data_IF_050263734250
#
_entry.id   IF_050263734250
#
_cell.length_a   1.000
_cell.length_b   1.000
_cell.length_c   1.000
_cell.angle_alpha   90.00
_cell.angle_beta   90.00
_cell.angle_gamma   90.00
#
_symmetry.space_group_name_H-M   'P 1'
#
loop_
_entity.id
_entity.type
_entity.pdbx_description
1 polymer ?
#
# COMPACT_ATOMS: atom_id res chain seq x y z
N UNK A 1 -3.74 -30.13 10.93
CA UNK A 1 -3.34 -28.82 10.16
C UNK A 1 -4.81 -28.96 9.89
N UNK A 2 -5.74 -27.79 9.51
CA UNK A 2 -6.90 -27.66 9.18
C UNK A 2 -6.14 -28.23 7.58
N UNK A 3 -7.05 -28.46 5.95
CA UNK A 3 -7.00 -28.56 4.51
C UNK A 3 -6.48 -26.99 4.23
N UNK A 4 -7.33 -25.72 4.59
CA UNK A 4 -7.40 -24.64 4.24
C UNK A 4 -5.99 -24.13 4.35
N UNK A 5 -5.88 -24.23 6.12
CA UNK A 5 -4.44 -23.77 6.40
C UNK A 5 -3.01 -24.30 6.25
N UNK A 6 -2.91 -25.85 5.48
CA UNK A 6 -1.94 -26.20 4.77
C UNK A 6 -2.26 -25.62 3.35
N UNK A 7 -2.88 -25.33 2.45
CA UNK A 7 -2.97 -25.24 1.26
C UNK A 7 -2.27 -23.21 1.16
N UNK A 8 -2.94 -22.60 2.26
CA UNK A 8 -2.77 -21.33 2.71
C UNK A 8 -1.23 -20.76 2.89
N UNK A 9 -0.30 -22.08 3.35
CA UNK A 9 1.23 -22.28 3.89
C UNK A 9 1.46 -22.36 2.68
N UNK A 10 1.33 -23.54 2.38
CA UNK A 10 1.94 -23.63 1.08
C UNK A 10 2.04 -22.60 -0.38
N UNK A 11 0.96 -21.59 -0.62
CA UNK A 11 0.94 -20.78 -1.44
C UNK A 11 2.00 -19.53 -1.12
N UNK A 12 1.95 -19.54 0.75
CA UNK A 12 2.37 -18.31 1.14
C UNK A 12 4.27 -18.85 1.09
N UNK A 13 4.52 -20.21 1.28
CA UNK A 13 5.97 -20.22 0.99
C UNK A 13 6.09 -19.80 -0.69
N UNK A 14 5.54 -20.70 -1.31
CA UNK A 14 6.01 -20.49 -2.94
C UNK A 14 5.72 -18.62 -3.55
N UNK A 15 5.26 -17.92 -2.86
CA UNK A 15 5.25 -16.49 -3.64
C UNK A 15 6.23 -15.62 -2.84
N UNK A 16 6.75 -14.98 -4.15
CA UNK A 16 6.62 -14.70 -5.12
C UNK A 16 7.17 -15.76 -6.15
N UNK A 17 8.25 -17.05 -5.57
CA UNK A 17 9.21 -16.99 -6.71
C UNK A 17 8.64 -18.10 -7.87
N UNK A 18 7.75 -18.86 -6.83
CA UNK A 18 6.83 -20.05 -7.92
C UNK A 18 5.29 -19.99 -8.00
N UNK A 19 4.89 -19.17 -8.63
CA UNK A 19 3.68 -18.26 -9.45
C UNK A 19 2.99 -19.61 -9.55
N UNK A 20 3.04 -20.32 -10.20
CA UNK A 20 2.15 -21.99 -11.05
C UNK A 20 1.93 -22.68 -9.27
N UNK A 21 2.90 -23.07 -8.31
CA UNK A 21 2.67 -23.77 -7.51
C UNK A 21 1.37 -22.98 -6.06
N UNK A 22 1.94 -21.73 -6.09
CA UNK A 22 1.37 -20.48 -5.67
C UNK A 22 -0.35 -20.15 -6.09
N UNK A 23 -0.57 -20.53 -7.07
CA UNK A 23 -1.72 -20.28 -7.84
C UNK A 23 -2.57 -21.74 -7.99
N UNK A 24 -2.32 -22.66 -7.82
CA UNK A 24 -2.77 -24.21 -7.60
C UNK A 24 -2.95 -23.86 -6.25
N UNK A 25 -1.87 -23.69 -5.02
CA UNK A 25 -2.36 -23.86 -3.87
C UNK A 25 -3.56 -22.95 -3.60
N UNK A 26 -3.34 -21.35 -3.97
CA UNK A 26 -4.34 -20.60 -3.66
C UNK A 26 -6.45 -20.95 -4.16
N UNK A 27 -6.03 -21.67 -5.37
CA UNK A 27 -7.12 -22.73 -6.51
C UNK A 27 -7.27 -23.06 -4.93
N UNK A 28 -6.83 -24.26 -4.32
CA UNK A 28 -7.75 -24.98 -3.19
C UNK A 28 -7.91 -24.50 -2.12
N UNK A 29 -6.90 -23.81 -1.79
CA UNK A 29 -7.17 -22.92 -0.24
C UNK A 29 -8.82 -22.44 -0.27
N UNK A 30 -8.96 -21.73 -1.81
CA UNK A 30 -10.64 -20.88 -2.22
C UNK A 30 -11.37 -21.84 -2.13
N UNK A 31 -11.21 -23.04 -2.64
CA UNK A 31 -12.10 -23.79 -3.02
C UNK A 31 -12.28 -24.60 -1.37
N UNK A 32 -11.92 -24.73 -0.38
CA UNK A 32 -12.29 -25.16 0.72
C UNK A 32 -12.64 -24.25 1.55
N UNK A 33 -12.58 -23.13 1.58
CA UNK A 33 -13.22 -21.84 1.89
C UNK A 33 -12.85 -20.87 1.35
N UNK A 34 -13.96 -20.09 0.34
CA UNK A 34 -14.29 -19.64 -0.20
C UNK A 34 -14.32 -18.08 0.53
N UNK A 35 -14.20 -18.25 1.59
CA UNK A 35 -14.04 -16.89 2.63
C UNK A 35 -12.69 -16.69 3.18
N UNK A 36 -11.86 -17.52 3.29
CA UNK A 36 -10.55 -17.34 3.69
C UNK A 36 -9.79 -15.91 3.09
N UNK A 37 -9.46 -14.65 4.30
CA UNK A 37 -9.01 -13.56 3.62
C UNK A 37 -7.82 -13.30 3.45
N UNK A 38 -6.62 -14.61 4.01
CA UNK A 38 -5.24 -14.59 3.76
C UNK A 38 -5.03 -15.26 2.36
N UNK A 39 -5.88 -16.14 1.66
CA UNK A 39 -6.07 -16.85 0.58
C UNK A 39 -6.06 -15.63 -0.38
N UNK A 40 -7.75 -14.89 -0.38
CA UNK A 40 -7.82 -13.57 -1.23
C UNK A 40 -7.24 -12.79 -1.22
N UNK A 41 -6.63 -12.06 -0.19
CA UNK A 41 -5.74 -11.34 -0.26
C UNK A 41 -4.35 -11.54 -0.89
N UNK A 42 -3.82 -12.81 -1.01
CA UNK A 42 -2.79 -13.55 -1.50
C UNK A 42 -2.95 -13.25 -3.32
N UNK A 43 -4.27 -13.81 -3.48
CA UNK A 43 -4.87 -13.40 -4.91
C UNK A 43 -4.96 -12.17 -4.76
N UNK A 44 -5.15 -11.35 -4.34
CA UNK A 44 -5.30 -9.32 -4.87
C UNK A 44 -3.93 -9.20 -5.08
N UNK A 45 -2.88 -9.78 -3.68
CA UNK A 45 -1.36 -9.79 -4.34
C UNK A 45 -1.00 -10.26 -5.77
N UNK A 46 -0.85 -11.71 -6.19
CA UNK A 46 -0.68 -11.68 -7.44
C UNK A 46 -0.99 -11.16 -8.50
N UNK A 47 -2.20 -10.62 -8.67
CA UNK A 47 -2.94 -9.57 -9.97
C UNK A 47 -2.34 -8.08 -9.61
N UNK A 48 -2.23 -7.72 -8.45
CA UNK A 48 -1.67 -6.49 -8.44
C UNK A 48 0.23 -6.33 -8.54
N UNK A 49 0.78 -7.52 -8.31
CA UNK A 49 2.37 -7.51 -8.14
C UNK A 49 3.08 -8.20 -9.41
N UNK A 50 2.43 -9.38 -9.72
CA UNK A 50 3.22 -9.94 -10.70
C UNK A 50 2.30 -9.57 -11.81
N UNK A 51 0.68 -9.38 -11.96
CA UNK A 51 0.10 -9.35 -13.38
C UNK A 51 0.20 -8.35 -13.95
N UNK A 52 0.09 -7.10 -12.69
CA UNK A 52 -0.56 -5.80 -13.09
C UNK A 52 -2.01 -5.74 -13.40
N UNK A 53 -2.41 -6.18 -12.87
CA UNK A 53 -4.03 -6.43 -13.04
C UNK A 53 -4.77 -5.45 -11.84
N UNK A 54 -4.78 -4.74 -11.38
CA UNK A 54 -4.84 -3.53 -10.83
C UNK A 54 -6.66 -3.78 -10.23
N UNK A 55 -7.30 -4.18 -11.35
CA UNK A 55 -8.66 -4.28 -11.46
C UNK A 55 -8.90 -5.63 -10.50
N UNK A 56 -8.47 -6.47 -10.97
CA UNK A 56 -8.84 -8.12 -10.47
C UNK A 56 -8.34 -8.40 -9.20
N UNK A 57 -7.38 -7.47 -8.68
CA UNK A 57 -6.78 -7.26 -7.38
C UNK A 57 -7.51 -6.39 -6.65
N UNK A 58 -8.02 -5.56 -6.65
CA UNK A 58 -8.96 -4.39 -6.21
C UNK A 58 -10.23 -5.70 -5.85
N UNK A 59 -10.97 -6.48 -6.70
CA UNK A 59 -12.11 -7.25 -6.58
C UNK A 59 -11.77 -7.94 -5.19
N UNK A 60 -10.38 -9.07 -5.27
CA UNK A 60 -10.07 -9.41 -4.21
C UNK A 60 -9.77 -9.31 -2.87
N UNK A 61 -9.07 -8.07 -2.64
CA UNK A 61 -9.30 -7.23 -1.70
C UNK A 61 -10.41 -6.67 -1.49
N UNK A 62 -11.50 -6.32 -1.79
CA UNK A 62 -12.84 -6.28 -1.73
C UNK A 62 -13.33 -7.28 -1.13
N UNK A 63 -13.34 -8.62 -1.57
CA UNK A 63 -14.00 -9.62 -1.38
C UNK A 63 -13.48 -10.33 0.00
N UNK A 64 -12.15 -10.01 0.21
CA UNK A 64 -11.54 -10.56 1.46
C UNK A 64 -11.93 -9.43 2.90
N UNK A 65 -12.56 -8.13 2.60
CA UNK A 65 -13.22 -6.96 3.71
C UNK A 65 -14.53 -7.29 3.49
N UNK A 66 -15.19 -7.52 2.53
CA UNK A 66 -16.61 -8.13 2.86
C UNK A 66 -16.55 -9.38 4.03
N UNK A 67 -15.79 -10.21 3.51
CA UNK A 67 -15.97 -11.63 4.60
C UNK A 67 -15.10 -11.23 6.05
N UNK A 68 -14.22 -10.22 6.00
CA UNK A 68 -13.94 -9.66 6.82
C UNK A 68 -12.89 -8.51 7.04
N UNK A 69 -14.02 -7.69 7.90
CA UNK A 69 -13.29 -6.34 7.37
C UNK A 69 -12.26 -5.81 8.18
N UNK A 70 -12.08 -6.56 9.60
CA UNK A 70 -10.80 -6.86 10.37
C UNK A 70 -9.83 -7.75 9.82
N UNK A 71 -9.30 -8.05 8.57
CA UNK A 71 -8.82 -8.76 8.07
C UNK A 71 -7.69 -7.71 7.99
N UNK A 72 -6.31 -7.54 8.67
CA UNK A 72 -5.46 -6.36 9.15
C UNK A 72 -4.44 -6.74 7.77
N UNK A 73 -4.18 -7.89 7.45
CA UNK A 73 -3.35 -8.29 5.94
C UNK A 73 -3.65 -7.68 5.13
N UNK A 74 -4.75 -7.59 4.59
CA UNK A 74 -5.47 -6.99 3.40
C UNK A 74 -5.19 -5.54 3.52
N UNK A 75 -5.39 -4.50 4.13
CA UNK A 75 -5.10 -3.41 4.02
C UNK A 75 -3.73 -2.67 3.21
N UNK A 76 -2.65 -2.86 3.93
CA UNK A 76 -1.25 -2.52 3.19
C UNK A 76 -1.28 -2.64 1.57
N UNK A 77 -1.61 -3.94 1.58
CA UNK A 77 -2.36 -4.21 -0.04
C UNK A 77 -2.70 -3.47 -0.87
N UNK A 78 -3.88 -3.75 -0.54
CA UNK A 78 -5.18 -2.65 -1.27
C UNK A 78 -5.12 -1.53 -1.11
N UNK A 79 -4.61 -0.68 -0.42
CA UNK A 79 -3.87 0.69 -0.34
C UNK A 79 -3.02 1.19 -1.38
N UNK A 80 -2.19 0.63 -1.69
CA UNK A 80 -0.98 0.05 -2.51
C UNK A 80 -1.61 0.49 -3.51
N UNK A 81 -2.55 -0.94 -4.01
CA UNK A 81 -3.25 -0.82 -5.52
C UNK A 81 -4.16 0.40 -5.60
N UNK A 82 -4.69 0.22 -4.71
CA UNK A 82 -5.59 1.80 -4.78
C UNK A 82 -4.89 3.08 -5.18
N UNK A 83 -3.88 3.79 -4.56
CA UNK A 83 -2.59 4.24 -4.96
C UNK A 83 -2.62 4.03 -6.26
N UNK A 84 -1.77 3.01 -6.61
CA UNK A 84 -1.38 2.66 -8.11
C UNK A 84 -2.51 2.81 -9.05
N UNK A 85 -3.23 2.34 -8.96
CA UNK A 85 -4.49 2.76 -9.81
C UNK A 85 -4.99 4.50 -9.97
N UNK A 86 -4.20 5.60 -8.93
CA UNK A 86 -4.79 6.78 -8.76
C UNK A 86 -6.00 6.75 -8.12
N UNK A 87 -6.40 6.07 -7.45
CA UNK A 87 -7.81 5.93 -6.49
C UNK A 87 -7.79 6.65 -4.72
N UNK A 88 -7.20 7.96 -5.39
CA UNK A 88 -6.68 8.53 -4.06
C UNK A 88 -7.61 8.63 -3.06
N UNK A 89 -9.02 9.32 -3.28
CA UNK A 89 -9.86 9.06 -2.31
C UNK A 89 -10.69 8.13 -1.51
N UNK A 90 -10.45 6.85 -2.70
CA UNK A 90 -10.58 5.72 -2.13
C UNK A 90 -9.73 4.94 -1.23
N UNK A 91 -8.48 5.23 -1.45
CA UNK A 91 -6.99 5.14 -0.85
C UNK A 91 -6.65 6.20 0.40
N UNK A 92 -7.59 7.20 0.32
CA UNK A 92 -7.72 7.77 1.88
C UNK A 92 -8.98 7.33 2.69
N UNK A 93 -9.84 6.76 2.22
CA UNK A 93 -10.80 6.86 3.24
C UNK A 93 -10.28 5.43 3.48
N UNK A 94 -9.95 4.60 2.92
CA UNK A 94 -9.16 3.33 3.04
C UNK A 94 -8.17 2.84 4.50
N UNK A 95 -7.13 4.19 4.54
CA UNK A 95 -6.71 4.40 5.80
C UNK A 95 -6.87 4.73 6.89
N UNK A 96 -8.06 5.71 6.62
CA UNK A 96 -8.62 6.00 7.54
C UNK A 96 -8.97 5.33 8.41
N UNK A 97 -9.59 4.36 7.52
CA UNK A 97 -10.40 2.94 8.68
C UNK A 97 -9.08 2.52 9.00
N UNK A 98 -8.39 1.84 8.08
CA UNK A 98 -7.11 0.74 8.54
C UNK A 98 -6.36 1.72 10.11
N UNK A 99 -5.86 3.23 9.68
CA UNK A 99 -5.45 3.63 11.30
C UNK A 99 -6.40 3.46 12.94
N UNK A 100 -8.15 2.72 12.51
CA UNK A 100 -8.82 2.64 13.48
C UNK A 100 -8.97 1.74 14.08
N UNK A 101 -7.87 0.34 13.22
CA UNK A 101 -8.61 -1.06 13.88
C UNK A 101 -7.56 -1.59 14.84
N UNK A 102 -8.25 -2.21 15.44
CA UNK A 102 -7.26 -2.51 16.68
C UNK A 102 -6.27 -3.67 16.09
N UNK A 103 -5.00 -3.38 16.99
CA UNK A 103 -3.90 -4.24 16.52
C UNK A 103 -3.14 -3.98 15.08
N UNK A 104 -3.83 -3.24 14.41
CA UNK A 104 -3.06 -2.81 12.73
C UNK A 104 -1.74 -2.19 13.16
N UNK A 105 -0.81 -3.05 12.25
CA UNK A 105 0.61 -2.52 12.39
C UNK A 105 0.75 -0.78 11.62
N UNK A 106 0.93 0.29 12.24
CA UNK A 106 0.28 1.60 11.98
C UNK A 106 1.52 2.27 11.52
N UNK A 107 2.40 1.53 11.68
CA UNK A 107 3.81 2.23 10.86
C UNK A 107 3.48 2.07 9.36
N UNK A 108 3.25 1.14 8.94
CA UNK A 108 2.95 0.66 7.73
C UNK A 108 2.16 1.25 6.97
N UNK A 109 0.86 1.49 7.91
CA UNK A 109 -0.19 2.37 7.41
C UNK A 109 0.06 3.93 7.01
N UNK A 110 1.17 4.10 7.90
CA UNK A 110 1.55 5.94 8.03
C UNK A 110 2.46 6.18 6.93
N UNK A 111 2.80 5.16 6.35
CA UNK A 111 4.24 5.05 5.02
C UNK A 111 3.10 5.53 4.26
N UNK A 112 2.20 4.18 3.76
CA UNK A 112 1.34 4.31 2.86
C UNK A 112 0.57 5.61 2.71
N UNK A 113 0.11 6.26 3.96
CA UNK A 113 -0.10 7.72 3.66
C UNK A 113 0.94 8.52 3.47
N UNK A 114 2.01 8.18 3.55
CA UNK A 114 2.73 9.48 2.99
C UNK A 114 3.57 9.29 1.94
N UNK A 115 3.08 7.91 1.22
CA UNK A 115 3.48 7.42 -0.38
C UNK A 115 1.71 8.04 -0.99
N UNK A 116 0.43 8.21 -0.28
CA UNK A 116 -0.15 8.63 -1.33
C UNK A 116 -0.28 10.37 -1.44
N UNK A 117 0.42 11.06 -0.06
CA UNK A 117 0.45 12.17 -0.29
C UNK A 117 1.53 12.61 -1.40
N UNK A 118 2.58 12.09 -0.77
CA UNK A 118 3.57 12.33 -2.23
C UNK A 118 3.15 12.24 -3.75
N UNK A 119 2.82 10.87 -4.44
CA UNK A 119 2.03 10.60 -5.74
C UNK A 119 1.33 12.14 -5.89
N UNK A 120 0.32 12.43 -4.94
CA UNK A 120 -0.68 13.32 -4.76
C UNK A 120 0.63 14.92 -5.20
N UNK A 121 1.65 14.85 -4.78
CA UNK A 121 2.99 16.01 -5.00
C UNK A 121 2.09 17.03 -4.06
N UNK A 122 1.52 16.58 -2.54
CA UNK A 122 1.74 17.22 -1.31
C UNK A 122 2.45 17.01 -0.57
N UNK A 123 3.67 17.19 -0.62
CA UNK A 123 4.68 17.05 0.20
C UNK A 123 4.74 16.88 1.81
N UNK A 124 5.00 18.20 2.00
CA UNK A 124 4.13 18.84 3.18
C UNK A 124 3.12 17.84 4.06
N UNK A 125 2.40 17.16 3.28
CA UNK A 125 1.25 16.55 4.61
C UNK A 125 1.97 14.95 3.84
N UNK A 126 2.70 14.68 3.46
CA UNK A 126 3.75 13.18 3.08
C UNK A 126 4.70 13.43 3.95
N UNK A 127 5.87 14.62 4.25
CA UNK A 127 6.58 14.61 5.50
C UNK A 127 5.92 14.59 6.93
N UNK A 128 4.63 15.02 7.08
CA UNK A 128 3.52 15.19 8.26
C UNK A 128 3.20 13.68 8.09
N UNK A 129 2.85 12.98 7.87
CA UNK A 129 2.48 11.38 7.56
C UNK A 129 3.82 10.85 7.89
N UNK A 130 4.59 10.79 7.58
CA UNK A 130 6.07 9.75 7.68
C UNK A 130 6.65 10.30 9.07
N UNK A 131 6.22 11.82 9.83
CA UNK A 131 6.91 11.76 10.85
C UNK A 131 5.66 10.96 12.22
N UNK A 132 4.47 10.42 11.66
CA UNK A 132 3.66 9.97 12.40
C UNK A 132 4.14 8.64 12.29
N UNK A 133 4.79 7.90 11.20
CA UNK A 133 4.84 6.62 10.90
C UNK A 133 6.48 6.19 11.47
N UNK A 134 7.28 7.75 11.95
CA UNK A 134 8.48 7.59 13.05
C UNK A 134 8.07 7.04 14.50
N UNK A 135 7.25 7.88 14.43
CA UNK A 135 6.65 7.98 16.59
C UNK A 135 5.90 6.70 16.26
N UNK A 136 5.40 5.84 15.54
CA UNK A 136 4.75 4.28 15.93
C UNK A 136 6.08 3.03 15.73
N UNK A 137 7.04 3.87 14.89
CA UNK A 137 7.68 2.86 14.47
C UNK A 137 8.73 2.65 15.59
N UNK A 138 8.78 1.02 16.00
CA UNK A 138 9.64 0.47 17.04
C UNK A 138 10.64 -0.70 16.56
N UNK A 139 11.01 -0.94 15.13
CA UNK A 139 11.58 -1.82 14.27
C UNK A 139 12.88 -1.25 13.55
N UNK A 140 14.16 -1.50 14.33
CA UNK A 140 15.00 -0.59 13.16
C UNK A 140 15.22 -0.98 11.92
N UNK A 141 14.71 -2.08 11.14
CA UNK A 141 14.87 -2.43 10.06
C UNK A 141 13.60 -1.01 9.15
N UNK A 142 13.04 -0.51 9.80
CA UNK A 142 12.17 0.24 9.05
C UNK A 142 12.56 1.85 9.44
N UNK A 143 13.66 2.25 10.27
CA UNK A 143 13.92 3.23 10.69
C UNK A 143 15.28 3.95 9.65
N UNK A 144 16.02 2.86 8.70
CA UNK A 144 16.38 3.59 7.10
C UNK A 144 15.67 3.38 6.34
N UNK A 145 14.58 2.90 5.99
CA UNK A 145 13.57 2.82 5.15
C UNK A 145 12.92 4.46 5.02
N UNK A 146 12.17 4.62 6.41
CA UNK A 146 11.49 5.92 6.94
C UNK A 146 12.53 6.89 6.30
N UNK A 147 13.90 7.13 6.75
CA UNK A 147 14.59 8.18 6.60
C UNK A 147 14.94 8.27 4.92
N UNK A 148 15.27 7.36 3.76
CA UNK A 148 15.17 7.35 2.29
C UNK A 148 13.74 7.83 1.98
N UNK A 149 13.12 7.58 2.71
CA UNK A 149 11.78 8.15 2.08
C UNK A 149 11.67 9.66 2.76
N UNK A 150 12.10 10.05 3.74
CA UNK A 150 12.16 11.35 3.62
C UNK A 150 12.81 12.26 2.95
N UNK A 151 13.94 11.93 2.96
CA UNK A 151 15.23 12.49 1.95
C UNK A 151 15.25 12.76 0.69
N UNK A 152 14.31 11.88 0.20
CA UNK A 152 13.31 11.77 -1.22
C UNK A 152 12.02 12.40 -1.52
N UNK A 153 11.13 12.53 -0.30
CA UNK A 153 10.29 13.77 -0.51
C UNK A 153 10.49 15.11 -0.50
N UNK A 154 12.09 15.58 0.16
CA UNK A 154 12.46 16.64 0.66
C UNK A 154 13.09 17.23 -0.55
N UNK A 155 13.82 16.20 -1.30
CA UNK A 155 14.55 16.43 -3.02
C UNK A 155 13.69 16.88 -3.65
N UNK A 156 12.32 16.22 -3.66
CA UNK A 156 11.21 16.28 -4.67
C UNK A 156 10.24 17.80 -4.26
N UNK A 157 10.26 17.95 -2.98
CA UNK A 157 9.73 19.26 -2.27
C UNK A 157 10.62 20.76 -3.09
N UNK A 158 11.84 20.54 -2.69
CA UNK A 158 13.17 21.52 -3.29
C UNK A 158 13.17 22.07 -4.54
N UNK A 159 12.98 20.89 -5.63
CA UNK A 159 12.93 20.82 -7.26
C UNK A 159 11.78 21.74 -7.24
N UNK A 160 10.57 21.12 -6.78
CA UNK A 160 9.30 21.96 -6.54
C UNK A 160 8.93 23.30 -6.56
N UNK A 161 9.71 23.93 -5.43
CA UNK A 161 10.25 25.21 -4.92
C UNK A 161 10.67 26.02 -5.90
N UNK A 162 12.12 25.35 -6.51
CA UNK A 162 12.76 26.04 -7.33
C UNK A 162 11.84 26.44 -8.53
N UNK A 163 11.54 25.45 -9.34
CA UNK A 163 10.40 25.71 -10.55
C UNK A 163 9.34 26.84 -10.24
N UNK A 164 8.91 27.10 -9.01
CA UNK A 164 7.70 28.27 -8.60
C UNK A 164 8.72 29.53 -8.51
N UNK A 165 10.03 29.76 -7.98
CA UNK A 165 10.36 30.54 -8.10
C UNK A 165 11.09 31.40 -9.30
N UNK A 166 11.39 30.57 -10.37
CA UNK A 166 11.83 31.03 -11.78
C UNK A 166 10.76 30.49 -12.57
N UNK A 167 9.53 30.42 -12.69
CA UNK A 167 8.56 30.78 -13.38
C UNK A 167 7.87 32.20 -12.48
N UNK A 168 7.83 32.59 -11.29
CA UNK A 168 7.79 34.07 -10.99
C UNK A 168 8.87 34.92 -11.21
N UNK A 169 10.13 34.69 -11.77
CA UNK A 169 10.93 35.79 -12.01
C UNK A 169 10.77 35.78 -13.85
N UNK A 170 9.76 34.98 -14.74
CA UNK A 170 9.93 35.16 -15.97
C UNK A 170 8.37 35.62 -16.24
N UNK A 171 7.45 35.59 -15.22
CA UNK A 171 6.24 36.40 -15.50
C UNK A 171 6.67 38.05 -15.02
N UNK A 172 7.53 38.33 -14.11
CA UNK A 172 7.53 39.34 -14.08
C UNK A 172 8.64 40.22 -15.37
N UNK A 173 9.16 39.62 -15.76
CA UNK A 173 10.09 40.03 -16.78
C UNK A 173 9.22 40.27 -17.79
N UNK A 174 8.12 39.53 -18.24
CA UNK A 174 6.87 39.67 -19.62
C UNK A 174 5.82 40.24 -19.27
N UNK A 175 6.25 41.46 -17.97
CA UNK A 175 5.49 42.29 -18.07
C UNK A 175 5.73 43.55 -17.71
N UNK A 176 6.87 44.09 -18.31
CA UNK A 176 7.36 44.80 -18.54
C UNK A 176 8.12 45.58 -20.09
#
# INVERSE_FOLDING_TARGET
MNSVNKYVLQALDNYPMYLEETMESLSYALSYDESNTMALCLMGRVHAEQLLDYEQAKRYFQEALVHNVQALEVYPYFIQTLIDMGEYEAAKKTIKFALTLPAMPLTGIWIKKALLFEKMRKYKKALKALKKAKLENVDLDFSSSLKAIEDRIKGKQEIKNGNEKENKKERKNSRK
#
